data_IF_839024341242
#
_entry.id   IF_839024341242
#
_cell.length_a   1.000
_cell.length_b   1.000
_cell.length_c   1.000
_cell.angle_alpha   90.00
_cell.angle_beta   90.00
_cell.angle_gamma   90.00
#
_symmetry.space_group_name_H-M   'P 1'
#
loop_
_entity.id
_entity.type
_entity.pdbx_description
1 polymer ?
2 polymer ?
3 polymer ?
4 non-polymer ?
5 non-polymer ?
6 water ?
#
loop_
_entity_poly.entity_id
_entity_poly.type
_entity_poly.pdbx_seq_one_letter_code
_entity_poly.pdbx_strand_id
2 'polydeoxyribonucleotide' '(DT)(DA)(DA)(3DR)(DG)(DT)(DA)(DG)(DG)(DG)(DG)(DA)(DG)(DG)(DA)(DT)' ?
3 'polydeoxyribonucleotide' '(DA)(DT)(DC)(DC)(DT)(DC)(DC)(DC)(DC)(DT)(DA)(DOC)' ?
#
# COMPACT_ATOMS: atom_id res chain seq x y z
N UNK A 1 5.49 -2.93 -28.08
CA UNK A 1 5.55 -1.44 -28.21
C UNK A 1 4.17 -1.10 -28.71
N UNK A 2 3.86 0.17 -28.95
CA UNK A 2 2.47 0.70 -29.00
C UNK A 2 1.49 0.21 -27.94
N UNK A 3 1.13 1.12 -27.06
CA UNK A 3 0.32 0.78 -25.92
C UNK A 3 -1.15 0.48 -26.27
N UNK A 4 -1.68 -0.56 -25.64
CA UNK A 4 -3.03 -1.00 -25.92
C UNK A 4 -4.03 0.01 -25.40
N UNK A 5 -4.92 0.49 -26.25
CA UNK A 5 -5.90 1.52 -25.87
C UNK A 5 -7.10 1.00 -25.06
N UNK A 6 -7.80 1.93 -24.38
CA UNK A 6 -8.92 1.55 -23.54
C UNK A 6 -10.18 0.92 -24.22
N UNK A 7 -10.25 0.94 -25.55
CA UNK A 7 -11.40 0.39 -26.27
C UNK A 7 -11.00 -0.98 -26.85
N UNK A 8 -9.86 -1.51 -26.39
CA UNK A 8 -9.41 -2.77 -26.85
C UNK A 8 -9.73 -3.84 -25.82
N UNK A 9 -10.21 -4.98 -26.28
CA UNK A 9 -10.58 -6.04 -25.34
C UNK A 9 -9.44 -6.48 -24.46
N UNK A 10 -8.20 -6.34 -24.89
CA UNK A 10 -7.11 -6.79 -24.01
C UNK A 10 -6.55 -5.70 -23.09
N UNK A 11 -7.30 -4.61 -22.95
CA UNK A 11 -6.81 -3.45 -22.20
C UNK A 11 -6.46 -3.72 -20.75
N UNK A 12 -7.37 -4.33 -20.03
CA UNK A 12 -7.14 -4.69 -18.64
C UNK A 12 -5.91 -5.55 -18.52
N UNK A 13 -5.79 -6.55 -19.39
CA UNK A 13 -4.72 -7.52 -19.24
C UNK A 13 -3.36 -6.81 -19.32
N UNK A 14 -3.26 -5.91 -20.31
CA UNK A 14 -2.02 -5.24 -20.64
C UNK A 14 -1.70 -4.15 -19.58
N UNK A 15 -2.71 -3.43 -19.13
CA UNK A 15 -2.52 -2.40 -18.19
C UNK A 15 -2.03 -3.02 -16.89
N UNK A 16 -2.79 -3.98 -16.39
CA UNK A 16 -2.42 -4.70 -15.18
C UNK A 16 -1.08 -5.40 -15.25
N UNK A 17 -0.73 -5.96 -16.39
CA UNK A 17 0.60 -6.56 -16.50
C UNK A 17 1.67 -5.48 -16.29
N UNK A 18 1.29 -4.21 -16.44
CA UNK A 18 2.32 -3.17 -16.44
C UNK A 18 2.23 -2.33 -15.16
N UNK A 19 1.15 -2.44 -14.40
CA UNK A 19 0.89 -1.54 -13.30
C UNK A 19 1.44 -2.10 -11.97
N UNK A 20 2.42 -1.39 -11.38
CA UNK A 20 3.03 -1.90 -10.18
C UNK A 20 2.00 -1.78 -9.09
N UNK A 21 1.07 -0.83 -9.20
CA UNK A 21 0.05 -0.72 -8.14
C UNK A 21 -1.03 -1.82 -8.20
N UNK A 22 -1.43 -2.20 -9.40
CA UNK A 22 -2.24 -3.38 -9.53
C UNK A 22 -1.51 -4.56 -8.93
N UNK A 23 -0.19 -4.68 -9.17
CA UNK A 23 0.56 -5.82 -8.59
C UNK A 23 0.56 -5.79 -7.08
N UNK A 24 0.69 -4.60 -6.52
CA UNK A 24 0.73 -4.47 -5.08
C UNK A 24 -0.51 -5.05 -4.42
N UNK A 25 -1.68 -4.59 -4.90
CA UNK A 25 -2.99 -5.05 -4.50
C UNK A 25 -3.15 -6.53 -4.74
N UNK A 26 -2.75 -7.04 -5.90
CA UNK A 26 -2.99 -8.46 -6.17
C UNK A 26 -2.19 -9.25 -5.17
N UNK A 27 -0.92 -8.85 -4.97
CA UNK A 27 -0.02 -9.63 -4.12
C UNK A 27 -0.60 -9.67 -2.72
N UNK A 28 -1.23 -8.55 -2.34
CA UNK A 28 -1.72 -8.35 -0.99
C UNK A 28 -2.94 -9.28 -0.81
N UNK A 29 -3.86 -9.20 -1.75
CA UNK A 29 -5.02 -10.04 -1.73
C UNK A 29 -4.60 -11.51 -1.63
N UNK A 30 -3.60 -11.91 -2.43
CA UNK A 30 -3.30 -13.34 -2.45
C UNK A 30 -2.64 -13.77 -1.13
N UNK A 31 -1.80 -12.91 -0.54
CA UNK A 31 -1.17 -13.26 0.73
C UNK A 31 -2.18 -13.41 1.87
N UNK A 32 -3.19 -12.54 1.95
CA UNK A 32 -4.20 -12.68 2.95
C UNK A 32 -4.87 -14.05 2.78
N UNK A 33 -5.12 -14.41 1.52
CA UNK A 33 -5.77 -15.66 1.18
C UNK A 33 -4.94 -16.88 1.53
N UNK A 34 -3.64 -16.81 1.23
CA UNK A 34 -2.78 -17.88 1.58
C UNK A 34 -2.79 -18.00 3.10
N UNK A 35 -2.95 -16.88 3.80
CA UNK A 35 -2.93 -16.96 5.23
C UNK A 35 -4.17 -17.69 5.76
N UNK A 36 -5.36 -17.32 5.28
CA UNK A 36 -6.59 -18.07 5.60
C UNK A 36 -6.47 -19.55 5.20
N UNK A 37 -5.92 -19.86 4.04
CA UNK A 37 -5.87 -21.24 3.67
C UNK A 37 -4.98 -22.06 4.63
N UNK A 38 -3.85 -21.46 5.05
CA UNK A 38 -2.84 -22.13 5.82
C UNK A 38 -3.25 -22.31 7.24
N UNK A 39 -4.14 -21.45 7.72
CA UNK A 39 -4.58 -21.54 9.10
C UNK A 39 -6.06 -21.97 9.28
N UNK A 40 -6.72 -22.52 8.24
CA UNK A 40 -8.11 -23.02 8.42
C UNK A 40 -8.25 -23.90 9.65
N UNK A 41 -7.24 -24.70 9.93
CA UNK A 41 -7.28 -25.56 11.07
C UNK A 41 -6.48 -25.12 12.28
N UNK A 42 -5.71 -24.03 12.21
CA UNK A 42 -4.93 -23.57 13.38
C UNK A 42 -5.72 -22.60 14.26
N UNK A 43 -5.49 -22.55 15.58
CA UNK A 43 -6.13 -21.46 16.39
C UNK A 43 -5.25 -20.24 16.63
N UNK A 44 -5.89 -19.08 16.52
CA UNK A 44 -5.23 -17.91 15.95
C UNK A 44 -5.26 -16.59 16.76
N UNK A 45 -6.40 -16.35 17.42
CA UNK A 45 -6.65 -15.14 18.16
C UNK A 45 -5.70 -15.00 19.37
N UNK A 46 -5.27 -13.75 19.62
CA UNK A 46 -4.52 -13.40 20.80
C UNK A 46 -5.53 -12.72 21.71
N UNK A 47 -5.30 -12.75 23.02
CA UNK A 47 -6.31 -12.33 24.01
C UNK A 47 -5.95 -11.05 24.75
N UNK A 48 -6.77 -10.68 25.72
CA UNK A 48 -6.43 -9.67 26.74
C UNK A 48 -5.32 -10.19 27.67
N UNK A 49 -5.53 -11.40 28.22
CA UNK A 49 -4.52 -12.15 29.00
C UNK A 49 -3.09 -12.08 28.40
N UNK A 50 -2.95 -12.36 27.11
CA UNK A 50 -1.64 -12.58 26.49
C UNK A 50 -0.66 -11.41 26.68
N UNK A 51 0.62 -11.72 26.76
CA UNK A 51 1.66 -10.72 26.74
C UNK A 51 2.44 -10.99 25.47
N UNK A 52 2.78 -9.95 24.72
CA UNK A 52 3.40 -10.18 23.40
C UNK A 52 4.36 -9.09 23.00
N UNK A 53 5.26 -9.45 22.10
CA UNK A 53 6.24 -8.58 21.52
C UNK A 53 6.00 -8.61 19.96
N UNK A 54 5.97 -7.43 19.32
CA UNK A 54 5.80 -7.30 17.88
C UNK A 54 7.14 -7.11 17.17
N UNK A 55 7.40 -7.88 16.13
CA UNK A 55 8.54 -7.63 15.29
C UNK A 55 7.99 -7.19 13.91
N UNK A 56 8.23 -5.96 13.51
CA UNK A 56 7.65 -5.49 12.28
C UNK A 56 8.81 -5.48 11.33
N UNK A 57 8.77 -6.30 10.28
CA UNK A 57 9.93 -6.61 9.46
C UNK A 57 9.56 -6.28 8.05
N UNK A 58 10.43 -5.52 7.36
CA UNK A 58 10.11 -4.86 6.08
C UNK A 58 11.37 -4.68 5.21
N UNK A 59 11.35 -5.06 3.95
CA UNK A 59 12.51 -4.86 3.09
C UNK A 59 12.80 -3.35 2.89
N UNK A 60 14.09 -3.04 2.79
CA UNK A 60 14.55 -1.70 2.50
C UNK A 60 14.46 -1.36 1.04
N UNK A 61 13.82 -0.22 0.74
CA UNK A 61 13.59 0.19 -0.69
C UNK A 61 13.50 -1.02 -1.65
N UNK A 62 12.46 -1.82 -1.40
CA UNK A 62 12.21 -3.13 -2.01
C UNK A 62 12.40 -3.18 -3.53
N UNK A 63 11.62 -2.44 -4.31
CA UNK A 63 11.79 -2.59 -5.78
C UNK A 63 13.20 -2.17 -6.23
N UNK A 64 13.77 -1.10 -5.66
CA UNK A 64 15.11 -0.63 -6.05
C UNK A 64 16.16 -1.67 -5.72
N UNK A 65 16.13 -2.27 -4.54
CA UNK A 65 17.13 -3.29 -4.24
C UNK A 65 17.01 -4.47 -5.20
N UNK A 66 15.79 -5.01 -5.31
CA UNK A 66 15.62 -6.21 -6.13
C UNK A 66 15.92 -5.93 -7.59
N UNK A 67 15.57 -4.75 -8.08
CA UNK A 67 15.82 -4.46 -9.49
C UNK A 67 17.29 -4.23 -9.70
N UNK A 68 18.01 -3.82 -8.65
CA UNK A 68 19.45 -3.67 -8.79
C UNK A 68 20.17 -5.02 -8.88
N UNK A 69 19.93 -5.95 -7.94
CA UNK A 69 20.53 -7.28 -8.02
C UNK A 69 20.38 -8.04 -9.39
N UNK A 70 19.28 -7.76 -10.12
CA UNK A 70 18.91 -8.35 -11.41
C UNK A 70 19.15 -7.36 -12.54
N UNK A 71 19.88 -6.27 -12.28
CA UNK A 71 20.05 -5.26 -13.31
C UNK A 71 20.61 -5.90 -14.61
N UNK A 72 20.12 -5.44 -15.77
CA UNK A 72 20.56 -5.98 -17.08
C UNK A 72 22.02 -5.62 -17.25
N UNK A 73 22.67 -6.12 -18.30
CA UNK A 73 24.12 -5.93 -18.38
C UNK A 73 24.47 -4.47 -18.64
N UNK A 74 23.56 -3.74 -19.27
CA UNK A 74 23.76 -2.32 -19.60
C UNK A 74 24.09 -1.46 -18.39
N UNK A 75 23.58 -1.88 -17.23
CA UNK A 75 23.74 -1.08 -16.01
C UNK A 75 24.81 -1.62 -15.06
N UNK A 76 25.79 -2.37 -15.55
CA UNK A 76 26.72 -2.97 -14.60
C UNK A 76 27.66 -1.96 -13.96
N UNK A 77 27.92 -0.84 -14.62
CA UNK A 77 28.81 0.24 -14.10
C UNK A 77 28.29 0.84 -12.77
N UNK A 78 26.97 0.77 -12.67
CA UNK A 78 26.13 1.22 -11.58
C UNK A 78 26.46 0.74 -10.16
N UNK A 79 26.47 1.65 -9.19
CA UNK A 79 26.83 1.27 -7.79
C UNK A 79 25.78 1.67 -6.75
N UNK A 80 25.23 0.67 -6.08
CA UNK A 80 24.09 0.84 -5.17
C UNK A 80 24.34 1.73 -3.95
N UNK A 81 25.57 1.69 -3.41
CA UNK A 81 25.95 2.44 -2.20
C UNK A 81 26.33 3.89 -2.55
N UNK A 82 26.59 4.15 -3.83
CA UNK A 82 27.21 5.39 -4.23
C UNK A 82 26.33 6.24 -5.21
N UNK A 83 25.50 5.60 -6.04
CA UNK A 83 24.57 6.29 -6.96
C UNK A 83 23.10 6.35 -6.52
N UNK A 84 22.38 7.43 -6.87
CA UNK A 84 20.93 7.48 -6.64
C UNK A 84 20.16 6.67 -7.73
N UNK A 85 19.33 5.72 -7.27
CA UNK A 85 18.66 4.81 -8.16
C UNK A 85 17.15 4.77 -7.92
N UNK A 86 16.39 4.81 -9.02
CA UNK A 86 14.95 4.75 -9.00
C UNK A 86 14.46 3.60 -9.88
N UNK A 87 13.29 3.05 -9.56
CA UNK A 87 12.61 2.12 -10.47
C UNK A 87 11.42 2.89 -11.02
N UNK A 88 11.33 3.03 -12.36
CA UNK A 88 10.13 3.66 -12.95
C UNK A 88 9.95 3.27 -14.41
N UNK A 89 8.91 3.77 -15.08
CA UNK A 89 8.67 3.37 -16.49
C UNK A 89 9.21 4.41 -17.45
N UNK A 90 9.05 5.69 -17.09
CA UNK A 90 9.31 6.75 -18.06
C UNK A 90 10.42 7.69 -17.67
N UNK A 91 10.30 8.94 -18.10
CA UNK A 91 11.41 9.87 -18.06
C UNK A 91 10.98 11.27 -17.62
N UNK A 92 9.67 11.49 -17.47
CA UNK A 92 9.19 12.79 -17.08
C UNK A 92 8.19 12.73 -15.90
N UNK A 93 6.89 12.77 -16.21
CA UNK A 93 5.84 12.65 -15.22
C UNK A 93 5.50 11.16 -14.94
N UNK A 94 6.51 10.38 -14.59
CA UNK A 94 6.40 8.94 -14.38
C UNK A 94 6.80 8.62 -12.96
N UNK A 95 6.00 7.78 -12.29
CA UNK A 95 6.05 7.62 -10.83
C UNK A 95 7.29 6.88 -10.47
N UNK A 96 8.08 7.36 -9.51
CA UNK A 96 9.17 6.57 -8.98
C UNK A 96 8.59 5.60 -7.99
N UNK A 97 8.71 4.33 -8.27
CA UNK A 97 8.06 3.36 -7.38
C UNK A 97 8.88 3.12 -6.13
N UNK A 98 10.19 3.10 -6.32
CA UNK A 98 11.09 2.89 -5.22
C UNK A 98 12.42 3.57 -5.50
N UNK A 99 12.94 4.27 -4.47
CA UNK A 99 14.30 4.82 -4.58
C UNK A 99 15.19 4.36 -3.44
N UNK A 100 16.45 4.14 -3.75
CA UNK A 100 17.43 3.78 -2.76
C UNK A 100 17.82 4.97 -1.84
N UNK A 101 18.42 4.61 -0.71
CA UNK A 101 18.84 5.62 0.27
C UNK A 101 19.80 6.71 -0.24
N UNK A 102 20.61 6.41 -1.26
CA UNK A 102 21.33 7.49 -1.88
C UNK A 102 20.38 8.53 -2.47
N UNK A 103 19.41 8.13 -3.28
CA UNK A 103 18.44 9.13 -3.78
C UNK A 103 17.72 9.90 -2.69
N UNK A 104 17.40 9.22 -1.60
CA UNK A 104 16.67 9.90 -0.52
C UNK A 104 17.54 10.92 0.20
N UNK A 105 18.86 10.81 0.11
CA UNK A 105 19.66 11.88 0.71
C UNK A 105 19.53 13.19 -0.09
N UNK A 106 19.17 13.13 -1.38
CA UNK A 106 18.74 14.32 -2.11
C UNK A 106 17.32 14.80 -1.86
N UNK A 107 16.56 14.07 -1.04
CA UNK A 107 15.13 14.37 -0.84
C UNK A 107 14.21 13.65 -1.85
N UNK A 108 14.73 12.67 -2.55
CA UNK A 108 13.91 11.92 -3.49
C UNK A 108 13.07 10.94 -2.64
N UNK A 109 11.74 10.89 -2.90
CA UNK A 109 10.72 10.00 -2.27
C UNK A 109 10.01 8.99 -3.22
N UNK A 110 9.59 7.86 -2.66
CA UNK A 110 8.65 7.02 -3.38
C UNK A 110 7.41 7.80 -3.84
N UNK A 111 6.96 7.61 -5.09
CA UNK A 111 5.80 8.28 -5.56
C UNK A 111 6.01 9.65 -6.10
N UNK A 112 7.26 10.14 -6.16
CA UNK A 112 7.67 11.42 -6.80
C UNK A 112 7.84 11.13 -8.33
N UNK A 113 7.54 12.09 -9.19
CA UNK A 113 7.77 11.99 -10.58
C UNK A 113 9.26 12.16 -10.89
N UNK A 114 9.75 11.52 -11.96
CA UNK A 114 11.17 11.51 -12.32
C UNK A 114 11.70 12.94 -12.57
N UNK A 115 10.99 13.72 -13.41
CA UNK A 115 11.32 15.11 -13.60
C UNK A 115 11.55 15.90 -12.26
N UNK A 116 10.61 15.80 -11.30
CA UNK A 116 10.71 16.39 -9.98
C UNK A 116 12.00 15.94 -9.28
N UNK A 117 12.36 14.66 -9.42
CA UNK A 117 13.51 14.08 -8.75
C UNK A 117 14.83 14.57 -9.28
N UNK A 118 14.95 14.59 -10.60
CA UNK A 118 16.15 15.06 -11.25
C UNK A 118 16.47 16.52 -10.92
N UNK A 119 15.46 17.33 -10.68
CA UNK A 119 15.63 18.71 -10.26
C UNK A 119 16.33 18.85 -8.89
N UNK A 120 16.37 17.79 -8.10
CA UNK A 120 16.88 17.82 -6.76
C UNK A 120 18.35 17.39 -6.76
N UNK A 121 18.85 16.94 -7.94
CA UNK A 121 20.21 16.45 -8.01
C UNK A 121 21.23 17.57 -8.35
N UNK A 122 22.29 17.77 -7.56
CA UNK A 122 23.28 18.81 -7.91
C UNK A 122 24.13 18.38 -9.11
N UNK A 123 24.77 19.35 -9.77
CA UNK A 123 25.65 19.11 -10.88
C UNK A 123 26.58 17.94 -10.60
N UNK A 124 26.68 17.00 -11.54
CA UNK A 124 27.66 15.92 -11.37
C UNK A 124 27.04 14.62 -10.85
N UNK A 125 25.77 14.70 -10.42
CA UNK A 125 25.07 13.52 -9.98
C UNK A 125 23.97 13.17 -10.97
N UNK A 126 23.95 11.89 -11.33
CA UNK A 126 23.00 11.36 -12.33
C UNK A 126 22.03 10.35 -11.73
N UNK A 127 20.77 10.45 -12.15
CA UNK A 127 19.75 9.52 -11.68
C UNK A 127 19.91 8.31 -12.53
N UNK A 128 20.00 7.17 -11.89
CA UNK A 128 19.90 5.95 -12.65
C UNK A 128 18.51 5.37 -12.61
N UNK A 129 17.84 5.20 -13.76
CA UNK A 129 16.51 4.54 -13.84
C UNK A 129 16.50 3.04 -14.15
N UNK A 130 16.08 2.21 -13.21
CA UNK A 130 15.91 0.78 -13.47
C UNK A 130 14.46 0.42 -13.81
N UNK A 131 14.26 -0.67 -14.63
CA UNK A 131 12.91 -1.11 -14.95
C UNK A 131 12.41 -2.05 -13.86
N UNK A 132 11.09 -2.27 -13.85
CA UNK A 132 10.45 -3.23 -12.98
C UNK A 132 10.81 -4.70 -13.30
N UNK A 133 10.95 -5.52 -12.28
CA UNK A 133 11.14 -6.95 -12.51
C UNK A 133 10.11 -7.62 -11.61
N UNK A 134 8.87 -7.64 -12.11
CA UNK A 134 7.73 -8.12 -11.34
C UNK A 134 7.91 -9.54 -10.84
N UNK A 135 8.42 -10.44 -11.68
CA UNK A 135 8.69 -11.83 -11.28
C UNK A 135 9.69 -11.95 -10.10
N UNK A 136 10.80 -11.20 -10.20
CA UNK A 136 11.83 -11.24 -9.20
C UNK A 136 11.31 -10.67 -7.88
N UNK A 137 10.56 -9.57 -7.94
CA UNK A 137 9.98 -9.09 -6.66
C UNK A 137 9.22 -10.23 -5.97
N UNK A 138 8.56 -11.07 -6.75
CA UNK A 138 7.73 -12.08 -6.12
C UNK A 138 8.60 -13.20 -5.58
N UNK A 139 9.65 -13.58 -6.32
CA UNK A 139 10.52 -14.62 -5.86
C UNK A 139 11.16 -14.18 -4.54
N UNK A 140 11.62 -12.91 -4.47
CA UNK A 140 12.28 -12.44 -3.23
C UNK A 140 11.30 -12.48 -2.09
N UNK A 141 10.05 -12.12 -2.37
CA UNK A 141 9.02 -12.13 -1.34
C UNK A 141 8.75 -13.53 -0.79
N UNK A 142 8.72 -14.52 -1.67
CA UNK A 142 8.51 -15.94 -1.23
C UNK A 142 9.67 -16.47 -0.36
N UNK A 143 10.91 -16.20 -0.79
CA UNK A 143 12.10 -16.49 0.03
C UNK A 143 11.93 -15.90 1.44
N UNK A 144 11.48 -14.66 1.48
CA UNK A 144 11.24 -13.90 2.67
C UNK A 144 10.24 -14.59 3.60
N UNK A 145 9.00 -14.75 3.14
CA UNK A 145 7.98 -15.44 3.93
C UNK A 145 8.32 -16.89 4.28
N UNK A 146 8.98 -17.65 3.38
CA UNK A 146 9.34 -19.00 3.81
C UNK A 146 10.45 -19.07 4.88
N UNK A 147 11.46 -18.18 4.73
CA UNK A 147 12.48 -18.02 5.74
C UNK A 147 11.89 -17.72 7.12
N UNK A 148 10.98 -16.75 7.19
CA UNK A 148 10.41 -16.45 8.48
C UNK A 148 9.76 -17.67 9.12
N UNK A 149 9.10 -18.47 8.30
CA UNK A 149 8.36 -19.61 8.79
C UNK A 149 9.39 -20.64 9.29
N UNK A 150 10.40 -20.89 8.47
CA UNK A 150 11.42 -21.88 8.76
C UNK A 150 12.18 -21.68 10.10
N UNK A 151 12.65 -20.47 10.37
CA UNK A 151 13.16 -20.16 11.73
C UNK A 151 12.00 -20.37 12.65
N UNK A 152 12.15 -20.66 13.90
CA UNK A 152 10.85 -20.99 14.48
C UNK A 152 10.44 -20.02 15.53
N UNK A 153 10.39 -18.75 15.15
CA UNK A 153 10.38 -17.70 16.17
C UNK A 153 8.98 -17.22 16.53
N UNK A 154 8.07 -17.23 15.58
CA UNK A 154 6.81 -16.51 15.84
C UNK A 154 5.55 -17.35 16.06
N UNK A 155 4.66 -16.85 16.91
CA UNK A 155 3.39 -17.47 17.15
C UNK A 155 2.43 -17.11 16.08
N UNK A 156 2.68 -15.95 15.45
CA UNK A 156 2.03 -15.62 14.21
C UNK A 156 2.70 -14.62 13.30
N UNK A 157 2.50 -14.81 12.00
CA UNK A 157 3.14 -14.02 10.99
C UNK A 157 2.06 -13.46 10.08
N UNK A 158 1.69 -12.21 10.26
CA UNK A 158 0.65 -11.54 9.51
C UNK A 158 1.17 -10.88 8.27
N UNK A 159 0.73 -11.33 7.07
CA UNK A 159 1.34 -10.68 5.89
C UNK A 159 0.71 -9.31 5.80
N UNK A 160 1.49 -8.29 5.46
CA UNK A 160 0.93 -6.96 5.40
C UNK A 160 1.00 -6.48 3.98
N UNK A 161 2.05 -6.87 3.29
CA UNK A 161 2.31 -6.42 1.98
C UNK A 161 3.29 -7.36 1.37
N UNK A 162 3.53 -7.23 0.09
CA UNK A 162 4.52 -8.08 -0.50
C UNK A 162 5.92 -8.09 0.15
N UNK A 163 6.28 -7.07 0.94
CA UNK A 163 7.61 -7.00 1.56
C UNK A 163 7.60 -6.68 3.04
N UNK A 164 6.56 -7.06 3.73
CA UNK A 164 6.40 -6.58 5.07
C UNK A 164 5.44 -7.52 5.77
N UNK A 165 5.86 -8.07 6.90
CA UNK A 165 5.03 -8.84 7.84
C UNK A 165 5.10 -8.26 9.25
N UNK A 166 3.99 -8.37 9.96
CA UNK A 166 3.97 -8.19 11.36
C UNK A 166 4.07 -9.58 12.02
N UNK A 167 5.23 -9.90 12.59
CA UNK A 167 5.39 -11.16 13.28
C UNK A 167 5.33 -11.01 14.83
N UNK A 168 4.49 -11.81 15.49
CA UNK A 168 4.23 -11.71 16.93
C UNK A 168 4.86 -12.85 17.75
N UNK A 169 5.49 -12.53 18.90
CA UNK A 169 5.84 -13.56 19.92
C UNK A 169 4.97 -13.44 21.18
N UNK A 170 4.35 -14.56 21.55
CA UNK A 170 3.60 -14.63 22.81
C UNK A 170 4.57 -14.97 23.93
N UNK A 171 4.65 -14.12 24.92
CA UNK A 171 5.57 -14.39 26.01
C UNK A 171 4.79 -14.84 27.24
N UNK A 172 5.12 -16.02 27.80
CA UNK A 172 4.83 -16.20 29.23
C UNK A 172 6.11 -15.94 30.07
N UNK A 173 5.97 -15.16 31.14
CA UNK A 173 7.08 -14.99 32.11
C UNK A 173 6.65 -15.33 33.56
N UNK A 180 17.18 -8.57 25.49
CA UNK A 180 18.52 -9.02 25.09
C UNK A 180 18.55 -10.23 24.09
N UNK A 181 17.58 -11.11 24.24
CA UNK A 181 17.32 -12.10 23.21
C UNK A 181 16.67 -11.39 22.00
N UNK A 182 15.76 -10.45 22.26
CA UNK A 182 15.15 -9.65 21.19
C UNK A 182 16.20 -9.14 20.17
N UNK A 183 17.36 -8.72 20.66
CA UNK A 183 18.39 -8.31 19.75
C UNK A 183 19.00 -9.46 19.02
N UNK A 184 19.29 -10.57 19.67
CA UNK A 184 19.90 -11.70 18.95
C UNK A 184 18.97 -12.20 17.84
N UNK A 185 17.67 -12.20 18.16
CA UNK A 185 16.61 -12.54 17.23
C UNK A 185 16.58 -11.56 16.04
N UNK A 186 16.54 -10.24 16.28
CA UNK A 186 16.63 -9.32 15.14
C UNK A 186 17.88 -9.56 14.31
N UNK A 187 19.00 -9.95 14.92
CA UNK A 187 20.22 -10.03 14.11
C UNK A 187 20.18 -11.24 13.25
N UNK A 188 19.51 -12.26 13.73
CA UNK A 188 19.50 -13.55 13.10
C UNK A 188 18.58 -13.49 11.89
N UNK A 189 17.40 -12.91 12.08
CA UNK A 189 16.40 -12.79 11.05
C UNK A 189 16.97 -12.03 9.89
N UNK A 190 17.66 -10.93 10.22
CA UNK A 190 18.27 -10.05 9.22
C UNK A 190 19.26 -10.84 8.37
N UNK A 191 20.10 -11.63 9.01
CA UNK A 191 21.13 -12.39 8.31
C UNK A 191 20.50 -13.51 7.44
N UNK A 192 19.57 -14.29 8.02
CA UNK A 192 18.95 -15.36 7.27
C UNK A 192 18.19 -14.82 6.05
N UNK A 193 17.49 -13.69 6.20
CA UNK A 193 16.80 -13.10 5.06
C UNK A 193 17.75 -12.58 3.99
N UNK A 194 18.88 -12.00 4.42
CA UNK A 194 19.92 -11.56 3.47
C UNK A 194 20.42 -12.79 2.69
N UNK A 195 20.69 -13.88 3.40
CA UNK A 195 21.08 -15.14 2.72
C UNK A 195 19.96 -15.76 1.83
N UNK A 196 18.78 -16.00 2.40
CA UNK A 196 17.59 -16.60 1.68
C UNK A 196 17.27 -15.92 0.34
N UNK A 197 17.68 -14.66 0.25
CA UNK A 197 17.15 -13.69 -0.66
C UNK A 197 18.26 -13.30 -1.63
N UNK A 198 19.47 -13.77 -1.34
CA UNK A 198 20.65 -13.46 -2.13
C UNK A 198 20.98 -11.98 -2.11
N UNK A 199 20.90 -11.38 -0.93
CA UNK A 199 21.42 -10.06 -0.80
C UNK A 199 20.42 -8.94 -0.77
N UNK A 200 19.25 -9.20 -0.24
CA UNK A 200 18.29 -8.15 0.00
C UNK A 200 18.32 -7.90 1.47
N UNK A 201 17.96 -6.68 1.81
CA UNK A 201 18.13 -6.27 3.13
C UNK A 201 16.80 -5.96 3.70
N UNK A 202 16.63 -6.30 4.97
CA UNK A 202 15.37 -6.11 5.67
C UNK A 202 15.73 -5.34 6.97
N UNK A 203 14.86 -4.46 7.46
CA UNK A 203 15.08 -3.77 8.74
C UNK A 203 14.00 -4.23 9.68
N UNK A 204 14.15 -4.03 10.99
CA UNK A 204 13.18 -4.56 11.95
C UNK A 204 12.90 -3.59 13.04
N UNK A 205 11.63 -3.37 13.34
CA UNK A 205 11.25 -2.62 14.51
C UNK A 205 10.58 -3.58 15.48
N UNK A 206 11.05 -3.59 16.72
CA UNK A 206 10.56 -4.50 17.71
C UNK A 206 10.03 -3.69 18.89
N UNK A 207 8.84 -4.02 19.41
CA UNK A 207 8.27 -3.28 20.51
C UNK A 207 7.08 -4.06 21.14
N UNK A 208 6.37 -3.44 22.06
CA UNK A 208 5.24 -4.09 22.74
C UNK A 208 3.94 -3.44 22.30
N UNK A 209 3.98 -2.78 21.15
CA UNK A 209 2.77 -2.30 20.53
C UNK A 209 3.00 -2.19 19.02
N UNK A 210 1.93 -2.21 18.26
CA UNK A 210 2.07 -2.18 16.83
C UNK A 210 2.59 -0.80 16.38
N UNK A 211 2.10 0.29 16.98
CA UNK A 211 2.56 1.60 16.59
C UNK A 211 4.07 1.74 16.79
N UNK A 212 4.57 1.47 18.03
CA UNK A 212 5.99 1.68 18.33
C UNK A 212 6.86 0.76 17.51
N UNK A 213 6.38 -0.44 17.23
CA UNK A 213 7.08 -1.34 16.31
C UNK A 213 7.20 -0.68 14.93
N UNK A 214 6.16 0.03 14.54
CA UNK A 214 6.23 0.66 13.25
C UNK A 214 7.21 1.89 13.21
N UNK A 215 7.13 2.74 14.23
CA UNK A 215 8.05 3.89 14.37
C UNK A 215 9.48 3.38 14.52
N UNK A 216 9.66 2.32 15.30
CA UNK A 216 10.99 1.74 15.49
C UNK A 216 11.49 1.28 14.20
N UNK A 217 10.59 0.76 13.38
CA UNK A 217 10.99 0.24 12.06
C UNK A 217 11.61 1.37 11.22
N UNK A 218 10.91 2.50 11.18
CA UNK A 218 11.41 3.69 10.52
C UNK A 218 12.81 4.15 11.06
N UNK A 219 12.97 4.21 12.39
CA UNK A 219 14.23 4.64 13.05
C UNK A 219 15.36 3.70 12.69
N UNK A 220 15.02 2.44 12.45
CA UNK A 220 16.02 1.44 12.20
C UNK A 220 16.45 1.53 10.75
N UNK A 221 15.70 2.26 9.96
CA UNK A 221 15.58 1.87 8.59
C UNK A 221 16.77 1.51 7.72
N UNK A 222 17.71 2.41 7.49
CA UNK A 222 18.40 1.67 6.35
C UNK A 222 19.16 0.46 6.94
N UNK A 223 18.71 -0.78 6.66
CA UNK A 223 19.46 -1.97 7.03
C UNK A 223 19.89 -2.12 8.51
N UNK A 224 18.93 -2.11 9.41
CA UNK A 224 19.26 -2.16 10.86
C UNK A 224 18.06 -2.61 11.65
N UNK A 225 18.18 -2.62 12.97
CA UNK A 225 16.99 -2.88 13.80
C UNK A 225 16.94 -1.91 14.95
N UNK A 226 15.79 -1.74 15.58
CA UNK A 226 15.66 -0.87 16.72
C UNK A 226 14.64 -1.43 17.68
N UNK A 227 14.92 -1.45 18.97
CA UNK A 227 13.99 -1.98 19.90
C UNK A 227 13.01 -0.99 20.54
N UNK A 228 13.37 0.01 21.28
CA UNK A 228 12.23 0.86 21.79
C UNK A 228 10.85 0.28 22.30
N UNK A 229 10.69 0.10 23.61
CA UNK A 229 9.39 -0.26 24.22
C UNK A 229 8.67 0.96 24.75
N UNK A 230 7.41 0.79 25.19
CA UNK A 230 6.62 1.92 25.70
C UNK A 230 7.36 2.69 26.78
N UNK A 231 8.15 1.98 27.54
CA UNK A 231 8.80 2.58 28.66
C UNK A 231 10.19 3.19 28.27
N UNK A 232 10.65 2.98 27.03
CA UNK A 232 11.89 3.57 26.49
C UNK A 232 11.65 4.92 25.84
N UNK A 233 10.40 5.35 25.78
CA UNK A 233 10.05 6.59 25.09
C UNK A 233 10.71 7.84 25.69
N UNK A 234 11.41 8.58 24.84
CA UNK A 234 12.08 9.83 25.22
C UNK A 234 11.69 10.94 24.29
N UNK A 235 12.17 12.15 24.55
CA UNK A 235 11.94 13.27 23.65
C UNK A 235 12.86 13.12 22.44
N UNK A 236 13.91 12.35 22.65
CA UNK A 236 14.88 12.22 21.60
C UNK A 236 14.20 11.44 20.51
N UNK A 237 13.47 10.43 20.94
CA UNK A 237 12.75 9.54 20.07
C UNK A 237 11.70 10.34 19.28
N UNK A 238 10.77 10.99 19.99
CA UNK A 238 9.72 11.70 19.31
C UNK A 238 10.23 12.78 18.35
N UNK A 239 11.44 13.22 18.65
CA UNK A 239 12.01 14.35 17.96
C UNK A 239 12.50 13.92 16.61
N UNK A 240 12.65 12.62 16.43
CA UNK A 240 13.15 12.23 15.16
C UNK A 240 12.10 11.93 14.06
N UNK A 241 10.79 12.17 14.30
CA UNK A 241 9.73 11.77 13.32
C UNK A 241 8.93 12.91 12.79
N UNK A 242 8.77 12.93 11.45
CA UNK A 242 7.81 13.83 10.80
C UNK A 242 6.38 13.45 11.31
N UNK A 243 5.39 14.33 11.15
CA UNK A 243 4.03 14.00 11.58
C UNK A 243 3.43 12.83 10.77
N UNK A 244 3.73 12.77 9.46
CA UNK A 244 3.23 11.68 8.63
C UNK A 244 3.97 10.34 8.80
N UNK A 245 4.85 10.25 9.79
CA UNK A 245 5.49 8.96 10.10
C UNK A 245 4.54 8.10 10.96
N UNK A 246 3.49 8.73 11.49
CA UNK A 246 2.41 7.96 12.14
C UNK A 246 1.58 7.19 11.11
N UNK A 247 1.30 5.94 11.42
CA UNK A 247 0.40 5.13 10.56
C UNK A 247 -0.94 5.83 10.58
N UNK A 248 -1.55 6.05 9.41
CA UNK A 248 -2.84 6.73 9.39
C UNK A 248 -2.74 8.22 9.23
N UNK A 249 -1.54 8.78 9.16
CA UNK A 249 -1.47 10.18 8.87
C UNK A 249 -0.78 10.28 7.53
N UNK A 250 -1.42 10.97 6.57
CA UNK A 250 -0.91 11.20 5.26
C UNK A 250 -0.99 12.67 4.96
N UNK A 251 -0.91 13.07 3.71
CA UNK A 251 -0.77 14.48 3.48
C UNK A 251 -1.91 15.32 4.07
N UNK A 252 -3.19 14.96 3.88
CA UNK A 252 -4.26 15.88 4.35
C UNK A 252 -4.37 15.97 5.85
N UNK A 253 -4.18 14.88 6.56
CA UNK A 253 -4.11 14.99 7.99
C UNK A 253 -2.90 15.87 8.41
N UNK A 254 -1.73 15.64 7.82
CA UNK A 254 -0.58 16.47 8.09
C UNK A 254 -0.95 17.95 7.91
N UNK A 255 -1.65 18.26 6.84
CA UNK A 255 -1.88 19.63 6.58
C UNK A 255 -2.91 20.17 7.60
N UNK A 256 -3.80 19.31 8.05
CA UNK A 256 -4.69 19.75 9.08
C UNK A 256 -3.97 19.92 10.41
N UNK A 257 -3.17 18.94 10.83
CA UNK A 257 -2.35 19.10 12.01
C UNK A 257 -1.51 20.40 11.96
N UNK A 258 -0.98 20.75 10.81
CA UNK A 258 -0.15 21.93 10.76
C UNK A 258 -0.95 23.21 10.93
N UNK A 259 -2.19 23.15 10.48
CA UNK A 259 -3.01 24.35 10.39
C UNK A 259 -3.58 24.60 11.75
N UNK A 260 -3.68 23.53 12.55
CA UNK A 260 -4.25 23.60 13.86
C UNK A 260 -3.18 23.96 14.91
N UNK A 261 -2.03 23.33 14.85
CA UNK A 261 -1.11 23.44 15.95
C UNK A 261 0.15 24.18 15.56
N UNK A 262 -0.01 25.18 14.71
CA UNK A 262 1.08 26.09 14.33
C UNK A 262 2.35 25.39 13.85
N UNK A 263 2.19 24.55 12.84
CA UNK A 263 3.32 23.88 12.21
C UNK A 263 4.32 23.11 13.05
N UNK A 264 3.85 22.22 13.91
CA UNK A 264 4.85 21.39 14.59
C UNK A 264 5.70 20.68 13.55
N UNK A 265 7.00 20.53 13.75
CA UNK A 265 7.83 19.93 12.71
C UNK A 265 8.21 18.53 13.00
N UNK A 266 7.97 18.09 14.22
CA UNK A 266 8.28 16.73 14.60
C UNK A 266 7.18 16.22 15.52
N UNK A 267 7.18 14.93 15.80
CA UNK A 267 6.16 14.39 16.72
C UNK A 267 6.32 14.91 18.14
N UNK A 268 7.54 15.30 18.52
CA UNK A 268 7.73 15.91 19.82
C UNK A 268 7.06 17.28 19.97
N UNK A 269 7.19 18.12 18.96
CA UNK A 269 6.51 19.40 18.96
C UNK A 269 4.98 19.20 19.09
N UNK A 270 4.44 18.28 18.28
CA UNK A 270 3.01 17.95 18.31
C UNK A 270 2.63 17.52 19.71
N UNK A 271 3.39 16.58 20.23
CA UNK A 271 3.13 15.98 21.51
C UNK A 271 3.12 17.00 22.64
N UNK A 272 3.83 18.11 22.43
CA UNK A 272 3.94 19.18 23.41
C UNK A 272 2.85 20.23 23.30
N UNK A 273 2.26 20.41 22.13
CA UNK A 273 1.31 21.49 21.96
C UNK A 273 -0.13 21.04 21.93
N UNK A 274 -0.36 19.75 21.65
CA UNK A 274 -1.73 19.25 21.39
C UNK A 274 -2.56 19.12 22.67
N UNK A 275 -3.87 19.22 22.53
CA UNK A 275 -4.83 18.64 23.52
C UNK A 275 -5.80 17.76 22.78
N UNK A 276 -6.23 16.66 23.39
CA UNK A 276 -7.22 15.76 22.80
C UNK A 276 -8.35 16.43 22.03
N UNK A 277 -9.05 17.38 22.62
CA UNK A 277 -10.20 17.92 21.95
C UNK A 277 -9.81 18.75 20.79
N UNK A 278 -8.66 19.41 20.86
CA UNK A 278 -8.29 20.23 19.71
C UNK A 278 -7.97 19.27 18.50
N UNK A 279 -7.31 18.14 18.84
CA UNK A 279 -6.89 17.10 17.93
C UNK A 279 -8.14 16.52 17.23
N UNK A 280 -9.06 15.94 18.04
CA UNK A 280 -10.34 15.44 17.61
C UNK A 280 -11.01 16.42 16.68
N UNK A 281 -11.08 17.68 17.07
CA UNK A 281 -11.70 18.69 16.19
C UNK A 281 -10.92 18.91 14.90
N UNK A 282 -9.62 18.61 14.90
CA UNK A 282 -8.85 18.90 13.70
C UNK A 282 -8.98 17.82 12.63
N UNK A 283 -8.77 16.56 13.02
CA UNK A 283 -8.59 15.47 12.12
C UNK A 283 -9.69 14.37 12.19
N UNK A 284 -10.80 14.66 12.88
CA UNK A 284 -11.82 13.67 13.20
C UNK A 284 -11.57 13.06 14.56
N UNK A 285 -12.60 12.44 15.10
CA UNK A 285 -12.59 12.03 16.45
C UNK A 285 -11.88 10.69 16.64
N UNK A 286 -11.98 9.85 15.62
CA UNK A 286 -11.36 8.51 15.67
C UNK A 286 -9.84 8.55 15.41
N UNK A 287 -9.46 9.28 14.35
CA UNK A 287 -8.08 9.54 14.06
C UNK A 287 -7.44 10.29 15.23
N UNK A 288 -8.13 11.34 15.72
CA UNK A 288 -7.70 12.06 16.93
C UNK A 288 -7.30 11.16 18.08
N UNK A 289 -8.22 10.27 18.44
CA UNK A 289 -7.97 9.32 19.47
C UNK A 289 -6.79 8.41 19.14
N UNK A 290 -6.65 8.01 17.88
CA UNK A 290 -5.55 7.07 17.54
C UNK A 290 -4.19 7.80 17.69
N UNK A 291 -4.17 9.06 17.29
CA UNK A 291 -2.93 9.83 17.38
C UNK A 291 -2.54 9.98 18.86
N UNK A 292 -3.49 10.45 19.66
CA UNK A 292 -3.36 10.52 21.11
C UNK A 292 -2.76 9.25 21.69
N UNK A 293 -3.26 8.07 21.28
CA UNK A 293 -2.77 6.82 21.86
C UNK A 293 -1.40 6.54 21.33
N UNK A 294 -1.23 6.88 20.07
CA UNK A 294 0.06 6.65 19.46
C UNK A 294 1.14 7.49 20.20
N UNK A 295 0.79 8.73 20.55
CA UNK A 295 1.76 9.57 21.27
C UNK A 295 2.09 9.09 22.64
N UNK A 296 1.43 8.04 23.09
CA UNK A 296 1.78 7.38 24.34
C UNK A 296 2.21 5.97 24.09
N UNK A 297 2.46 5.63 22.83
CA UNK A 297 2.98 4.29 22.52
C UNK A 297 1.92 3.21 22.50
N UNK A 298 0.65 3.63 22.42
CA UNK A 298 -0.43 2.70 22.58
C UNK A 298 -1.26 2.51 21.30
N UNK A 299 -1.79 1.31 21.11
CA UNK A 299 -2.62 0.99 19.95
C UNK A 299 -4.09 1.37 20.14
N UNK A 300 -4.74 1.90 19.10
CA UNK A 300 -6.22 2.01 19.13
C UNK A 300 -6.88 0.65 18.91
N UNK A 301 -8.17 0.57 19.27
CA UNK A 301 -8.87 -0.75 19.27
C UNK A 301 -8.93 -1.40 17.87
N UNK A 302 -9.27 -0.59 16.86
CA UNK A 302 -9.21 -0.99 15.43
C UNK A 302 -7.92 -1.75 14.98
N UNK A 303 -6.73 -1.18 15.22
CA UNK A 303 -5.49 -1.85 14.83
C UNK A 303 -5.32 -3.12 15.57
N UNK A 304 -5.94 -3.23 16.74
CA UNK A 304 -5.64 -4.39 17.56
C UNK A 304 -6.45 -5.63 17.07
N UNK A 305 -7.55 -5.39 16.31
CA UNK A 305 -8.30 -6.53 15.70
C UNK A 305 -7.39 -7.49 14.96
N UNK A 306 -6.36 -6.97 14.30
CA UNK A 306 -5.53 -7.87 13.56
C UNK A 306 -4.82 -8.87 14.46
N UNK A 307 -4.81 -8.60 15.76
CA UNK A 307 -4.19 -9.53 16.67
C UNK A 307 -5.21 -10.45 17.33
N UNK A 308 -6.36 -9.89 17.64
CA UNK A 308 -7.37 -10.59 18.37
C UNK A 308 -8.21 -11.46 17.43
N UNK A 309 -8.39 -11.03 16.18
CA UNK A 309 -9.14 -11.84 15.23
C UNK A 309 -8.54 -11.69 13.84
N UNK A 310 -7.36 -12.29 13.63
CA UNK A 310 -6.70 -12.19 12.31
C UNK A 310 -7.59 -12.64 11.16
N UNK A 311 -8.21 -13.80 11.32
CA UNK A 311 -9.15 -14.31 10.33
C UNK A 311 -10.24 -13.35 9.90
N UNK A 312 -10.74 -12.53 10.79
CA UNK A 312 -11.74 -11.61 10.37
C UNK A 312 -11.15 -10.41 9.60
N UNK A 313 -10.05 -9.87 10.08
CA UNK A 313 -9.52 -8.70 9.41
C UNK A 313 -9.08 -9.09 7.99
N UNK A 314 -8.29 -10.17 7.88
CA UNK A 314 -7.78 -10.59 6.59
C UNK A 314 -8.83 -11.12 5.60
N UNK A 315 -10.07 -11.30 6.02
CA UNK A 315 -11.06 -11.75 5.07
C UNK A 315 -11.42 -10.62 4.15
N UNK A 316 -11.26 -10.89 2.86
CA UNK A 316 -11.78 -10.03 1.80
C UNK A 316 -13.26 -9.65 1.97
N UNK A 317 -13.57 -8.38 2.08
CA UNK A 317 -15.01 -8.03 2.13
C UNK A 317 -15.54 -7.31 0.87
N UNK A 318 -14.66 -7.09 -0.12
CA UNK A 318 -15.06 -6.44 -1.35
C UNK A 318 -14.12 -6.63 -2.50
N UNK A 319 -14.58 -6.32 -3.70
CA UNK A 319 -13.76 -6.67 -4.86
C UNK A 319 -13.95 -5.64 -5.91
N UNK A 320 -12.86 -5.17 -6.53
CA UNK A 320 -13.06 -4.10 -7.53
C UNK A 320 -11.96 -3.91 -8.52
N UNK A 321 -12.27 -3.21 -9.59
CA UNK A 321 -11.26 -2.60 -10.43
C UNK A 321 -11.36 -1.09 -10.35
N UNK A 322 -10.23 -0.44 -10.54
CA UNK A 322 -10.19 1.01 -10.37
C UNK A 322 -9.18 1.50 -11.40
N UNK A 323 -9.63 2.02 -12.53
CA UNK A 323 -8.75 2.36 -13.61
C UNK A 323 -8.77 3.85 -13.76
N UNK A 324 -7.60 4.51 -13.65
CA UNK A 324 -7.57 5.99 -13.70
C UNK A 324 -6.47 6.59 -14.57
N UNK A 325 -5.97 5.79 -15.49
CA UNK A 325 -4.99 6.19 -16.47
C UNK A 325 -5.42 5.56 -17.79
N UNK A 326 -5.28 6.32 -18.88
CA UNK A 326 -5.50 5.77 -20.19
C UNK A 326 -6.97 5.67 -20.54
N UNK A 327 -7.85 6.27 -19.71
CA UNK A 327 -9.25 6.37 -20.02
C UNK A 327 -9.60 7.47 -21.06
N UNK A 328 -9.87 7.08 -22.30
CA UNK A 328 -10.31 8.10 -23.26
C UNK A 328 -11.36 7.48 -24.17
N UNK A 329 -12.57 8.02 -24.13
CA UNK A 329 -13.72 7.45 -24.83
C UNK A 329 -14.41 8.55 -25.59
N UNK A 330 -14.99 8.21 -26.74
CA UNK A 330 -15.73 9.15 -27.54
C UNK A 330 -17.25 9.01 -27.44
N UNK A 331 -17.75 7.78 -27.25
CA UNK A 331 -19.20 7.54 -27.16
C UNK A 331 -19.58 6.49 -26.13
N UNK A 332 -20.88 6.47 -25.82
CA UNK A 332 -21.44 5.63 -24.75
C UNK A 332 -21.33 4.13 -25.04
N UNK A 333 -21.37 3.74 -26.32
CA UNK A 333 -21.19 2.34 -26.71
C UNK A 333 -19.86 1.81 -26.26
N UNK A 334 -18.79 2.58 -26.45
CA UNK A 334 -17.48 2.21 -25.96
C UNK A 334 -17.46 2.00 -24.45
N UNK A 335 -18.12 2.93 -23.73
CA UNK A 335 -18.20 2.88 -22.27
C UNK A 335 -18.90 1.61 -21.87
N UNK A 336 -20.08 1.36 -22.46
CA UNK A 336 -20.75 0.08 -22.14
C UNK A 336 -19.91 -1.13 -22.41
N UNK A 337 -19.21 -1.19 -23.53
CA UNK A 337 -18.42 -2.43 -23.78
C UNK A 337 -17.31 -2.61 -22.75
N UNK A 338 -16.78 -1.46 -22.28
CA UNK A 338 -15.67 -1.48 -21.35
C UNK A 338 -16.23 -1.96 -20.02
N UNK A 339 -17.38 -1.41 -19.62
CA UNK A 339 -18.05 -1.87 -18.41
C UNK A 339 -18.35 -3.37 -18.47
N UNK A 340 -18.78 -3.87 -19.63
CA UNK A 340 -19.14 -5.30 -19.70
C UNK A 340 -17.91 -6.13 -19.49
N UNK A 341 -16.84 -5.70 -20.20
CA UNK A 341 -15.56 -6.39 -20.09
C UNK A 341 -15.02 -6.33 -18.67
N UNK A 342 -15.28 -5.24 -17.98
CA UNK A 342 -14.78 -5.16 -16.64
C UNK A 342 -15.53 -6.09 -15.73
N UNK A 343 -16.88 -6.14 -15.90
CA UNK A 343 -17.70 -7.17 -15.21
C UNK A 343 -17.26 -8.60 -15.60
N UNK A 344 -16.82 -8.86 -16.84
CA UNK A 344 -16.40 -10.24 -17.08
C UNK A 344 -15.19 -10.57 -16.24
N UNK A 345 -14.26 -9.60 -16.13
CA UNK A 345 -12.99 -9.77 -15.36
C UNK A 345 -13.32 -9.96 -13.90
N UNK A 346 -14.15 -9.08 -13.34
CA UNK A 346 -14.51 -9.23 -11.94
C UNK A 346 -15.27 -10.54 -11.59
N UNK A 347 -16.21 -11.00 -12.43
CA UNK A 347 -16.95 -12.20 -12.06
C UNK A 347 -16.03 -13.38 -12.06
N UNK A 348 -15.03 -13.33 -12.93
CA UNK A 348 -14.11 -14.45 -13.00
C UNK A 348 -13.36 -14.50 -11.68
N UNK A 349 -13.07 -13.33 -11.11
CA UNK A 349 -12.49 -13.28 -9.77
C UNK A 349 -13.51 -13.68 -8.66
N UNK A 350 -14.72 -13.15 -8.74
CA UNK A 350 -15.76 -13.59 -7.84
C UNK A 350 -15.85 -15.11 -7.73
N UNK A 351 -15.88 -15.78 -8.88
CA UNK A 351 -16.08 -17.21 -8.95
C UNK A 351 -14.88 -18.01 -8.46
N UNK A 352 -13.67 -17.55 -8.77
CA UNK A 352 -12.40 -18.06 -8.23
C UNK A 352 -12.40 -18.09 -6.66
N UNK A 353 -12.87 -17.04 -6.01
CA UNK A 353 -12.99 -17.04 -4.55
C UNK A 353 -14.38 -17.53 -3.98
N UNK A 354 -15.20 -18.18 -4.81
CA UNK A 354 -16.46 -18.76 -4.38
C UNK A 354 -17.34 -17.83 -3.60
N UNK A 355 -17.73 -16.72 -4.21
CA UNK A 355 -18.59 -15.77 -3.52
C UNK A 355 -19.56 -15.18 -4.51
N UNK A 356 -20.52 -14.42 -3.99
CA UNK A 356 -21.53 -13.73 -4.75
C UNK A 356 -21.53 -12.33 -4.14
N UNK A 357 -22.27 -11.37 -4.74
CA UNK A 357 -22.32 -10.03 -4.21
C UNK A 357 -23.78 -9.63 -3.97
N UNK A 358 -24.03 -8.74 -3.04
CA UNK A 358 -25.39 -8.19 -2.94
C UNK A 358 -25.44 -6.70 -3.00
N UNK A 359 -24.31 -6.08 -3.28
CA UNK A 359 -24.25 -4.62 -3.44
C UNK A 359 -23.15 -4.20 -4.43
N UNK A 360 -23.46 -3.33 -5.36
CA UNK A 360 -22.46 -2.92 -6.32
C UNK A 360 -22.40 -1.42 -6.36
N UNK A 361 -21.23 -0.91 -6.73
CA UNK A 361 -21.03 0.53 -6.89
C UNK A 361 -20.28 0.84 -8.18
N UNK A 362 -20.72 1.85 -8.90
CA UNK A 362 -19.89 2.41 -9.95
C UNK A 362 -19.42 3.80 -9.47
N UNK A 363 -18.15 4.09 -9.72
CA UNK A 363 -17.56 5.34 -9.35
C UNK A 363 -16.77 5.84 -10.56
N UNK A 364 -16.87 7.13 -10.81
CA UNK A 364 -16.11 7.69 -11.89
C UNK A 364 -15.36 9.02 -11.60
N UNK A 365 -14.24 9.23 -12.28
CA UNK A 365 -13.57 10.48 -12.21
C UNK A 365 -13.94 11.21 -13.48
N UNK A 366 -14.50 12.39 -13.33
CA UNK A 366 -14.89 13.23 -14.45
C UNK A 366 -13.98 14.46 -14.53
N UNK A 367 -13.46 14.81 -15.70
CA UNK A 367 -12.67 16.09 -15.87
C UNK A 367 -13.34 17.27 -15.16
N UNK A 368 -12.60 18.01 -14.32
CA UNK A 368 -13.15 19.28 -13.75
C UNK A 368 -13.44 20.27 -14.84
N UNK A 369 -14.45 21.11 -14.63
CA UNK A 369 -14.78 22.09 -15.68
C UNK A 369 -13.58 22.98 -16.05
N UNK A 370 -12.70 23.22 -15.09
CA UNK A 370 -11.55 24.10 -15.30
C UNK A 370 -10.37 23.50 -16.08
N UNK A 371 -10.25 22.18 -16.02
CA UNK A 371 -9.02 21.47 -16.33
C UNK A 371 -8.78 21.36 -17.80
N UNK A 372 -7.51 21.39 -18.19
CA UNK A 372 -7.12 21.21 -19.58
C UNK A 372 -7.60 19.87 -20.07
N UNK A 373 -8.04 19.81 -21.31
CA UNK A 373 -8.47 18.56 -21.90
C UNK A 373 -7.36 17.51 -21.88
N UNK A 374 -6.11 17.93 -22.02
CA UNK A 374 -5.03 16.97 -21.83
C UNK A 374 -4.11 17.39 -20.67
N UNK A 375 -3.88 16.47 -19.74
CA UNK A 375 -3.16 16.91 -18.57
C UNK A 375 -1.64 16.77 -18.69
N UNK A 376 -0.90 17.31 -17.71
CA UNK A 376 0.55 17.17 -17.86
C UNK A 376 0.98 15.71 -17.87
N UNK A 377 0.33 14.81 -17.15
CA UNK A 377 0.78 13.41 -17.22
C UNK A 377 0.28 12.77 -18.51
N UNK A 378 1.18 12.28 -19.34
CA UNK A 378 0.74 11.64 -20.55
C UNK A 378 -0.31 10.53 -20.20
N UNK A 379 -1.51 10.63 -20.85
CA UNK A 379 -2.65 9.69 -20.68
C UNK A 379 -3.28 9.66 -19.25
N UNK A 380 -3.03 10.71 -18.47
CA UNK A 380 -3.33 10.65 -17.01
C UNK A 380 -4.72 11.14 -16.79
N UNK A 381 -5.27 11.00 -15.58
CA UNK A 381 -6.63 11.49 -15.36
C UNK A 381 -6.67 13.02 -15.26
N UNK A 382 -5.54 13.66 -14.91
CA UNK A 382 -5.54 15.07 -14.67
C UNK A 382 -6.39 15.39 -13.46
N UNK A 383 -6.91 16.61 -13.37
CA UNK A 383 -7.72 17.03 -12.23
C UNK A 383 -9.19 16.69 -12.46
N UNK A 384 -9.80 16.02 -11.47
CA UNK A 384 -11.15 15.47 -11.60
C UNK A 384 -12.06 15.59 -10.39
N UNK A 385 -13.38 15.57 -10.67
CA UNK A 385 -14.38 15.33 -9.65
C UNK A 385 -14.78 13.85 -9.58
N UNK A 386 -14.92 13.31 -8.35
CA UNK A 386 -15.62 12.02 -8.10
C UNK A 386 -17.12 12.02 -8.15
N UNK A 387 -17.67 10.98 -8.75
CA UNK A 387 -19.09 10.77 -8.73
C UNK A 387 -19.32 9.30 -8.43
N UNK A 388 -20.34 8.97 -7.65
CA UNK A 388 -20.45 7.63 -7.14
C UNK A 388 -21.91 7.26 -6.95
N UNK A 389 -22.22 6.00 -7.26
CA UNK A 389 -23.55 5.47 -7.02
C UNK A 389 -23.59 3.98 -6.83
N UNK A 390 -24.35 3.54 -5.82
CA UNK A 390 -24.43 2.15 -5.49
C UNK A 390 -25.91 1.59 -5.60
N UNK A 391 -26.09 0.28 -5.67
CA UNK A 391 -27.40 -0.36 -5.52
C UNK A 391 -27.25 -1.63 -4.82
N UNK A 392 -28.24 -1.91 -3.99
CA UNK A 392 -28.38 -3.21 -3.38
C UNK A 392 -29.05 -4.12 -4.38
N UNK A 393 -28.52 -5.31 -4.54
CA UNK A 393 -29.14 -6.28 -5.42
C UNK A 393 -30.22 -7.07 -4.67
N UNK A 394 -31.31 -7.37 -5.37
CA UNK A 394 -32.33 -8.23 -4.73
C UNK A 394 -31.78 -9.40 -3.90
N UNK A 395 -30.93 -10.20 -4.50
CA UNK A 395 -30.49 -11.40 -3.86
C UNK A 395 -29.01 -11.53 -4.14
N UNK A 396 -28.22 -12.09 -3.20
CA UNK A 396 -26.80 -12.27 -3.57
C UNK A 396 -26.70 -13.03 -4.89
N UNK A 397 -25.92 -12.49 -5.83
CA UNK A 397 -25.76 -13.13 -7.09
C UNK A 397 -24.35 -12.98 -7.67
N UNK A 398 -23.98 -13.93 -8.54
CA UNK A 398 -22.83 -13.81 -9.39
C UNK A 398 -23.20 -13.67 -10.89
N UNK A 399 -24.36 -13.09 -11.21
CA UNK A 399 -24.85 -13.25 -12.57
C UNK A 399 -24.44 -12.07 -13.35
N UNK A 400 -23.85 -12.34 -14.50
CA UNK A 400 -23.45 -11.27 -15.39
C UNK A 400 -24.63 -10.40 -15.72
N UNK A 401 -25.77 -11.00 -16.07
CA UNK A 401 -26.88 -10.24 -16.69
C UNK A 401 -27.37 -9.18 -15.72
N UNK A 402 -27.51 -9.58 -14.46
CA UNK A 402 -27.93 -8.72 -13.37
C UNK A 402 -26.89 -7.60 -13.03
N UNK A 403 -25.62 -8.00 -12.89
CA UNK A 403 -24.59 -7.04 -12.52
C UNK A 403 -24.19 -6.07 -13.66
N UNK A 404 -23.92 -6.58 -14.85
CA UNK A 404 -23.59 -5.67 -15.90
C UNK A 404 -24.73 -4.74 -16.25
N UNK A 405 -25.98 -5.18 -16.11
CA UNK A 405 -27.11 -4.31 -16.49
C UNK A 405 -27.22 -3.17 -15.51
N UNK A 406 -27.10 -3.48 -14.21
CA UNK A 406 -27.14 -2.45 -13.19
C UNK A 406 -25.90 -1.48 -13.29
N UNK A 407 -24.69 -2.02 -13.50
CA UNK A 407 -23.53 -1.17 -13.70
C UNK A 407 -23.83 -0.21 -14.86
N UNK A 408 -24.34 -0.72 -16.01
CA UNK A 408 -24.51 0.25 -17.11
C UNK A 408 -25.57 1.24 -16.76
N UNK A 409 -26.49 0.86 -15.92
CA UNK A 409 -27.54 1.76 -15.55
C UNK A 409 -27.04 2.85 -14.52
N UNK A 410 -26.22 2.42 -13.57
CA UNK A 410 -25.54 3.33 -12.67
C UNK A 410 -24.78 4.45 -13.43
N UNK A 411 -24.09 4.08 -14.52
CA UNK A 411 -23.53 5.07 -15.41
C UNK A 411 -24.51 6.10 -16.01
N UNK A 412 -25.72 5.71 -16.46
CA UNK A 412 -26.56 6.73 -17.07
C UNK A 412 -27.02 7.65 -15.98
N UNK A 413 -27.13 7.10 -14.77
CA UNK A 413 -27.62 7.94 -13.68
C UNK A 413 -26.65 9.02 -13.28
N UNK A 414 -25.35 8.75 -13.39
CA UNK A 414 -24.34 9.78 -13.05
C UNK A 414 -24.15 10.80 -14.18
N UNK A 415 -24.51 10.38 -15.39
CA UNK A 415 -24.60 11.25 -16.57
C UNK A 415 -23.33 11.97 -16.96
N UNK A 416 -22.20 11.26 -16.88
CA UNK A 416 -20.95 11.82 -17.31
C UNK A 416 -20.83 11.58 -18.79
N UNK A 417 -20.73 12.66 -19.58
CA UNK A 417 -20.53 12.46 -21.04
C UNK A 417 -19.24 11.65 -21.29
N UNK A 418 -19.25 10.68 -22.20
CA UNK A 418 -18.02 9.93 -22.43
C UNK A 418 -16.78 10.73 -22.73
N UNK A 419 -16.87 11.81 -23.49
CA UNK A 419 -15.61 12.56 -23.70
C UNK A 419 -15.01 13.19 -22.43
N UNK A 420 -15.77 13.18 -21.33
CA UNK A 420 -15.33 13.78 -20.04
C UNK A 420 -14.86 12.77 -19.04
N UNK A 421 -15.02 11.50 -19.34
CA UNK A 421 -14.66 10.48 -18.40
C UNK A 421 -13.16 10.28 -18.39
N UNK A 422 -12.58 10.14 -17.20
CA UNK A 422 -11.13 10.04 -17.11
C UNK A 422 -10.74 8.96 -16.15
N UNK A 423 -11.71 8.35 -15.46
CA UNK A 423 -11.42 7.12 -14.67
C UNK A 423 -12.73 6.42 -14.33
N UNK A 424 -12.63 5.12 -14.14
CA UNK A 424 -13.81 4.36 -13.87
C UNK A 424 -13.53 3.29 -12.82
N UNK A 425 -14.42 3.14 -11.83
CA UNK A 425 -14.26 2.04 -10.86
C UNK A 425 -15.53 1.15 -10.79
N UNK A 426 -15.35 -0.18 -10.86
CA UNK A 426 -16.46 -1.11 -10.73
C UNK A 426 -16.27 -1.92 -9.45
N UNK A 427 -17.23 -1.84 -8.54
CA UNK A 427 -17.07 -2.46 -7.22
C UNK A 427 -18.21 -3.41 -6.82
N UNK A 428 -17.83 -4.57 -6.29
CA UNK A 428 -18.76 -5.43 -5.60
C UNK A 428 -18.56 -5.22 -4.11
N UNK A 429 -19.46 -4.50 -3.46
CA UNK A 429 -19.25 -4.04 -2.08
C UNK A 429 -19.59 -4.97 -0.92
N UNK A 430 -20.34 -6.03 -1.12
CA UNK A 430 -20.66 -6.90 0.04
C UNK A 430 -20.70 -8.23 -0.59
N UNK A 431 -20.02 -9.19 0.03
CA UNK A 431 -19.65 -10.44 -0.56
C UNK A 431 -20.23 -11.49 0.34
N UNK A 432 -20.95 -12.40 -0.28
CA UNK A 432 -21.69 -13.40 0.44
C UNK A 432 -21.08 -14.73 0.00
N UNK A 433 -20.65 -15.54 0.97
CA UNK A 433 -20.01 -16.82 0.68
C UNK A 433 -21.01 -17.75 -0.02
N UNK A 434 -20.52 -18.64 -0.89
CA UNK A 434 -21.43 -19.63 -1.51
C UNK A 434 -21.59 -20.83 -0.58
#
# INVERSE_FOLDING_TARGET
KRIVACDDPDFLTSYFAHSRLHHLSAWKANLKDKFLNENIHKYTKITDKDTYIIFHIDFDCFFATVAYLCRSSSFSACDFKRDPIVVCHGTKNSDIASCNYVARSYGIKNGMWVSQAEKMLPNGIKLISLPYTFEQFQLKSEAFYSTLKRLNIFNLILPISIDEAVCVRIIPDNIHNTNTLNARLCEEIRQEIFQGTNGCTVSIGCSDSLVLARLALKMAKPNGYNITFKSNLSEEFWSSFKLDDLPGVGHSTLSRLESTFDSPHSLNDLRKRYTLDALKASVGSKLGMKIHLALQGQDDEESLKILYDPKEVLQRKSLSIDINWGIRFKNITQVDLFIERGCQYLLEKLNEINKTTSQITLKLMRRCKDAPIEPPKYMGMGRCDSFSRSSRLGIPTNEFGIIATEMKSLYRTLGCPPMELRGLALQFNKLVDV
#
